data_IF_395524507821
#
_entry.id   IF_395524507821
#
_cell.length_a   1.000
_cell.length_b   1.000
_cell.length_c   1.000
_cell.angle_alpha   90.00
_cell.angle_beta   90.00
_cell.angle_gamma   90.00
#
_symmetry.space_group_name_H-M   'P 1'
#
loop_
_entity.id
_entity.type
_entity.pdbx_description
1 polymer ?
#
# COMPACT_ATOMS: atom_id res chain seq x y z
N UNK A 1 11.65 -6.95 27.31
CA UNK A 1 12.21 -6.32 25.86
C UNK A 1 10.61 -6.04 25.23
N UNK A 2 10.06 -5.27 24.49
CA UNK A 2 8.64 -4.93 23.92
C UNK A 2 9.81 -5.29 22.28
N UNK A 3 9.33 -6.43 22.21
CA UNK A 3 9.53 -7.32 20.53
C UNK A 3 8.55 -6.11 19.96
N UNK A 4 8.88 -5.12 18.99
CA UNK A 4 7.49 -4.96 17.72
C UNK A 4 6.96 -6.55 16.86
N UNK A 5 6.08 -6.09 17.02
CA UNK A 5 5.58 -7.46 16.04
C UNK A 5 5.40 -7.20 14.29
N UNK A 6 5.71 -5.70 13.79
CA UNK A 6 6.07 -5.17 12.60
C UNK A 6 7.57 -5.40 12.16
N UNK A 7 8.25 -6.62 12.04
CA UNK A 7 9.81 -6.46 11.68
C UNK A 7 9.63 -8.15 10.95
N UNK A 8 10.95 -7.16 10.61
CA UNK A 8 11.66 -8.43 9.47
C UNK A 8 11.73 -9.86 10.23
N UNK A 9 12.36 -9.74 11.11
CA UNK A 9 12.58 -10.89 12.03
C UNK A 9 10.84 -11.78 12.68
N UNK A 10 10.07 -11.17 12.71
CA UNK A 10 8.35 -11.94 12.59
C UNK A 10 8.27 -12.93 11.50
N UNK A 11 8.49 -14.14 11.67
CA UNK A 11 7.87 -14.54 10.48
C UNK A 11 6.69 -14.67 10.57
N UNK A 12 5.82 -14.17 11.00
CA UNK A 12 4.26 -14.42 10.88
C UNK A 12 4.09 -13.11 9.78
N UNK A 13 4.79 -12.04 9.73
CA UNK A 13 5.26 -10.56 9.28
C UNK A 13 5.93 -10.81 8.16
N UNK A 14 6.98 -11.56 7.99
CA UNK A 14 7.49 -11.87 6.90
C UNK A 14 6.60 -12.54 5.83
N UNK A 15 5.87 -13.96 6.07
CA UNK A 15 4.79 -14.53 5.72
C UNK A 15 3.77 -13.52 4.98
N UNK A 16 3.01 -12.85 5.33
CA UNK A 16 2.51 -11.98 5.44
C UNK A 16 3.29 -11.02 3.92
N UNK A 17 3.75 -10.38 4.35
CA UNK A 17 4.85 -9.53 3.11
C UNK A 17 5.03 -10.35 1.93
N UNK A 18 5.36 -11.31 2.02
CA UNK A 18 5.55 -12.42 0.65
C UNK A 18 4.29 -12.57 -0.07
N UNK A 19 3.06 -13.13 0.87
CA UNK A 19 2.01 -12.86 0.27
C UNK A 19 0.83 -12.12 -0.32
N UNK A 20 1.79 -10.70 0.34
CA UNK A 20 0.89 -9.65 0.14
C UNK A 20 1.64 -9.01 -1.52
N UNK A 21 2.72 -9.68 -1.53
CA UNK A 21 3.87 -9.15 -2.57
C UNK A 21 2.87 -9.47 -3.96
N UNK A 22 2.87 -11.25 -3.73
CA UNK A 22 2.30 -12.32 -4.84
C UNK A 22 0.82 -11.61 -5.46
N UNK A 23 -0.09 -11.82 -4.69
CA UNK A 23 -1.29 -11.00 -4.99
C UNK A 23 -1.18 -9.54 -5.20
N UNK A 24 -0.49 -8.74 -4.94
CA UNK A 24 -0.24 -7.28 -5.63
C UNK A 24 0.34 -7.49 -7.00
N UNK A 25 1.13 -8.32 -7.44
CA UNK A 25 1.62 -8.84 -8.55
C UNK A 25 0.69 -9.16 -9.41
N UNK A 26 -0.12 -10.03 -8.53
CA UNK A 26 -1.20 -10.38 -9.79
C UNK A 26 -2.43 -8.95 -10.32
N UNK A 27 -2.45 -8.50 -9.64
CA UNK A 27 -3.38 -7.38 -9.67
C UNK A 27 -2.86 -6.61 -10.94
N UNK A 28 -1.49 -6.33 -10.47
CA UNK A 28 -0.86 -5.59 -12.08
C UNK A 28 -1.11 -6.43 -13.45
N UNK A 29 -0.35 -7.80 -12.79
CA UNK A 29 -0.66 -8.48 -14.20
C UNK A 29 -2.20 -9.02 -14.76
N UNK A 30 -3.46 -8.67 -14.24
CA UNK A 30 -4.20 -8.51 -14.65
C UNK A 30 -4.91 -7.04 -15.43
N UNK A 31 -3.58 -6.24 -15.01
CA UNK A 31 -4.00 -5.23 -15.30
C UNK A 31 -3.05 -4.66 -16.83
N UNK A 32 -1.82 -5.44 -16.98
CA UNK A 32 -1.58 -5.77 -17.94
C UNK A 32 -1.71 -6.53 -19.21
N UNK A 33 -2.77 -7.50 -18.44
CA UNK A 33 -3.37 -8.46 -19.22
C UNK A 33 -3.90 -7.68 -20.72
N UNK A 34 -5.23 -6.73 -19.21
CA UNK A 34 -6.38 -6.00 -20.06
C UNK A 34 -6.00 -5.11 -21.10
N UNK A 35 -4.53 -4.56 -21.26
CA UNK A 35 -3.71 -3.49 -21.79
C UNK A 35 -3.46 -4.49 -23.41
N UNK A 36 -2.73 -5.91 -23.18
CA UNK A 36 -2.57 -6.54 -24.03
C UNK A 36 -3.89 -7.25 -24.84
N UNK A 37 -5.11 -7.41 -24.41
CA UNK A 37 -6.36 -7.86 -24.71
C UNK A 37 -7.03 -6.95 -25.85
N UNK A 38 -6.66 -5.82 -25.31
CA UNK A 38 -7.20 -4.40 -26.09
C UNK A 38 -6.31 -4.32 -27.08
N UNK A 39 -4.81 -4.03 -27.79
CA UNK A 39 -4.08 -4.25 -28.54
C UNK A 39 -4.14 -6.00 -29.13
N UNK A 40 -4.21 -6.53 -28.69
CA UNK A 40 -4.82 -7.97 -29.37
C UNK A 40 -6.06 -8.33 -30.26
N UNK A 41 -7.44 -7.11 -29.53
CA UNK A 41 -8.59 -7.40 -30.18
C UNK A 41 -8.95 -6.43 -31.21
N UNK A 42 -7.68 -4.63 -31.21
CA UNK A 42 -8.31 -3.60 -31.95
C UNK A 42 -9.46 -3.28 -31.02
N UNK A 43 -9.76 -3.25 -29.83
CA UNK A 43 -11.16 -2.98 -29.18
C UNK A 43 -10.29 -1.79 -27.99
N UNK A 44 -10.72 -0.29 -28.27
CA UNK A 44 -10.56 0.57 -27.46
C UNK A 44 -11.57 1.37 -27.06
N UNK A 45 -11.40 2.22 -26.04
CA UNK A 45 -12.50 3.15 -25.35
C UNK A 45 -12.39 4.61 -25.81
N UNK A 46 -11.61 5.10 -26.35
CA UNK A 46 -11.01 6.16 -26.76
C UNK A 46 -10.56 6.48 -28.21
N UNK A 47 -11.57 7.28 -28.90
CA UNK A 47 -11.45 7.29 -30.45
C UNK A 47 -9.75 8.41 -30.87
N UNK A 48 -9.24 8.87 -30.26
CA UNK A 48 -7.88 9.31 -29.94
C UNK A 48 -7.11 8.13 -30.34
N UNK A 49 -7.34 6.65 -29.45
CA UNK A 49 -6.18 5.53 -29.38
C UNK A 49 -6.92 4.71 -30.97
N UNK A 50 -8.31 5.21 -31.43
CA UNK A 50 -8.67 4.50 -32.70
C UNK A 50 -7.70 4.81 -34.04
N UNK A 51 -7.34 6.41 -33.81
CA UNK A 51 -7.33 7.37 -35.17
C UNK A 51 -5.84 6.83 -35.37
N UNK A 52 -5.14 6.16 -34.93
CA UNK A 52 -3.17 6.21 -35.00
C UNK A 52 -3.34 4.26 -35.34
N UNK A 53 -4.74 3.70 -35.43
CA UNK A 53 -4.50 2.19 -35.47
C UNK A 53 -5.41 1.78 -36.78
N UNK A 54 -4.67 1.57 -38.26
CA UNK A 54 -5.36 1.42 -39.18
C UNK A 54 -6.69 0.18 -39.26
N UNK A 55 -7.32 -0.20 -37.76
CA UNK A 55 -8.22 -1.32 -37.72
C UNK A 55 -8.51 -0.73 -36.38
N UNK A 56 -8.15 0.20 -35.40
CA UNK A 56 -9.23 0.34 -34.18
C UNK A 56 -10.72 1.08 -34.44
N UNK A 57 -11.55 0.13 -33.45
CA UNK A 57 -12.55 0.47 -33.33
C UNK A 57 -12.90 0.82 -32.01
N UNK A 58 -14.03 1.96 -31.89
CA UNK A 58 -14.24 2.49 -30.11
C UNK A 58 -15.52 1.34 -29.95
N UNK A 59 -15.12 0.66 -29.70
CA UNK A 59 -15.98 -0.36 -29.10
C UNK A 59 -15.64 -1.59 -27.82
N UNK A 60 -17.04 -1.86 -27.38
CA UNK A 60 -16.93 -3.11 -25.97
C UNK A 60 -16.38 -3.81 -26.45
N UNK A 61 -15.56 -5.12 -26.30
CA UNK A 61 -15.16 -5.77 -26.43
C UNK A 61 -15.42 -6.82 -25.34
N UNK A 62 -16.54 -7.96 -25.58
CA UNK A 62 -16.83 -9.14 -24.12
C UNK A 62 -15.63 -9.95 -23.53
N UNK A 63 -14.52 -9.99 -24.28
CA UNK A 63 -13.63 -10.68 -23.85
C UNK A 63 -12.65 -9.53 -22.99
N UNK A 64 -12.08 -8.05 -23.55
CA UNK A 64 -11.65 -7.34 -22.41
C UNK A 64 -12.21 -6.66 -21.35
N UNK A 65 -13.94 -6.81 -21.40
CA UNK A 65 -14.33 -6.40 -20.42
C UNK A 65 -14.60 -7.75 -19.47
N UNK A 66 -14.24 -8.79 -19.60
CA UNK A 66 -14.08 -10.13 -18.91
C UNK A 66 -13.18 -9.83 -17.81
N UNK A 67 -11.18 -9.63 -18.78
CA UNK A 67 -10.04 -9.52 -17.78
C UNK A 67 -10.40 -8.09 -17.24
N UNK A 68 -10.85 -6.92 -17.74
CA UNK A 68 -11.70 -5.72 -16.94
C UNK A 68 -12.16 -5.68 -15.21
N UNK A 69 -13.24 -7.00 -15.25
CA UNK A 69 -14.09 -7.78 -13.96
C UNK A 69 -13.46 -8.35 -13.18
N UNK A 70 -12.46 -9.07 -13.82
CA UNK A 70 -11.81 -9.73 -13.09
C UNK A 70 -10.52 -9.00 -12.26
N UNK A 71 -9.72 -7.84 -13.07
CA UNK A 71 -9.04 -7.12 -12.19
C UNK A 71 -9.98 -6.31 -11.21
N UNK A 72 -11.21 -5.83 -11.01
CA UNK A 72 -12.06 -5.03 -10.57
C UNK A 72 -12.50 -6.06 -9.32
N UNK A 73 -12.50 -7.35 -9.63
CA UNK A 73 -13.18 -8.22 -8.14
C UNK A 73 -11.54 -8.40 -7.39
N UNK A 74 -10.67 -8.54 -8.31
CA UNK A 74 -9.28 -8.82 -7.36
C UNK A 74 -9.12 -7.15 -6.86
N UNK A 75 -9.37 -5.95 -7.20
CA UNK A 75 -9.12 -4.77 -6.36
C UNK A 75 -10.32 -4.90 -5.18
N UNK A 76 -11.14 -5.32 -5.24
CA UNK A 76 -12.54 -5.39 -4.41
C UNK A 76 -12.28 -6.72 -3.27
N UNK A 77 -11.27 -7.49 -3.72
CA UNK A 77 -11.14 -8.55 -2.68
C UNK A 77 -9.76 -8.51 -1.78
N UNK A 78 -9.15 -8.41 -2.88
CA UNK A 78 -7.30 -8.36 -2.49
C UNK A 78 -7.27 -7.14 -1.59
N UNK A 79 -7.46 -5.67 -1.79
CA UNK A 79 -7.04 -4.49 -0.70
C UNK A 79 -7.67 -4.39 0.64
N UNK A 80 -9.14 -5.13 0.74
CA UNK A 80 -9.69 -5.47 1.93
C UNK A 80 -8.77 -6.70 2.66
N UNK A 81 -8.33 -7.84 2.01
CA UNK A 81 -7.77 -9.33 2.38
C UNK A 81 -6.26 -8.21 3.35
N UNK A 82 -5.33 -7.44 2.13
CA UNK A 82 -4.23 -6.96 3.04
C UNK A 82 -4.69 -5.91 4.12
N UNK A 83 -5.58 -5.52 4.31
CA UNK A 83 -5.72 -5.26 5.58
C UNK A 83 -6.31 -5.60 6.83
N UNK A 84 -6.73 -6.56 6.66
CA UNK A 84 -7.52 -7.59 7.69
C UNK A 84 -6.14 -8.12 8.10
N UNK A 85 -5.15 -8.67 7.14
CA UNK A 85 -4.19 -9.65 7.61
C UNK A 85 -3.20 -8.52 7.88
N UNK A 86 -2.96 -7.60 7.36
CA UNK A 86 -2.18 -6.92 8.65
C UNK A 86 -2.42 -6.52 9.89
N UNK A 87 -3.85 -6.31 10.06
CA UNK A 87 -4.43 -5.94 11.60
C UNK A 87 -4.30 -7.22 12.31
N UNK A 88 -4.10 -8.49 10.96
CA UNK A 88 -4.54 -9.79 12.01
C UNK A 88 -2.81 -10.38 12.37
N UNK A 89 -1.55 -10.05 11.81
CA UNK A 89 -0.15 -9.77 12.09
C UNK A 89 -0.21 -9.05 13.72
N UNK A 90 -0.82 -7.97 13.81
CA UNK A 90 -0.98 -6.99 15.06
C UNK A 90 -1.26 -7.98 15.89
N UNK A 91 -2.06 -9.13 16.23
CA UNK A 91 -2.67 -10.15 17.22
C UNK A 91 -1.43 -10.92 17.63
N UNK A 92 -0.76 -11.13 16.65
CA UNK A 92 0.16 -11.95 17.31
C UNK A 92 -0.11 -13.80 17.30
N UNK A 93 -0.26 -14.29 16.06
CA UNK A 93 -0.79 -15.20 15.63
C UNK A 93 -0.26 -16.29 15.92
N UNK A 94 -0.53 -17.35 15.97
CA UNK A 94 0.81 -18.49 15.68
C UNK A 94 1.05 -18.83 13.60
N UNK A 95 2.49 -19.41 13.38
CA UNK A 95 2.50 -19.17 12.08
C UNK A 95 1.94 -20.22 11.33
N UNK A 96 1.62 -21.28 11.34
CA UNK A 96 0.66 -22.33 11.16
C UNK A 96 -0.39 -21.49 10.88
N UNK A 97 -1.35 -21.12 11.63
CA UNK A 97 -2.77 -20.50 11.43
C UNK A 97 -2.58 -19.15 10.29
N UNK A 98 -1.51 -18.52 10.35
CA UNK A 98 -1.14 -17.44 9.60
C UNK A 98 -0.83 -18.02 8.02
N UNK A 99 0.00 -18.85 7.77
CA UNK A 99 0.38 -19.31 6.79
C UNK A 99 -0.85 -19.99 6.10
N UNK A 100 -1.86 -21.16 6.94
CA UNK A 100 -3.46 -21.40 6.31
C UNK A 100 -3.53 -20.76 5.82
N UNK A 101 -4.28 -19.34 6.44
CA UNK A 101 -4.67 -18.78 5.58
C UNK A 101 -4.43 -17.78 4.82
N UNK A 102 -3.99 -17.67 4.81
CA UNK A 102 -2.74 -16.68 3.87
C UNK A 102 -2.69 -17.08 2.28
N UNK A 103 -2.16 -18.65 2.38
CA UNK A 103 -2.17 -20.06 1.02
C UNK A 103 -3.67 -19.89 0.73
N UNK A 104 -4.16 -19.97 1.76
CA UNK A 104 -5.48 -20.34 1.25
C UNK A 104 -6.33 -19.24 0.39
N UNK A 105 -6.21 -17.96 0.98
CA UNK A 105 -6.73 -17.00 0.16
C UNK A 105 -6.02 -16.71 -0.92
N UNK A 106 -4.56 -17.10 -1.19
CA UNK A 106 -3.93 -16.59 -2.31
C UNK A 106 -4.58 -17.63 -3.68
N UNK A 107 -4.66 -19.27 -2.85
CA UNK A 107 -4.47 -20.03 -4.10
C UNK A 107 -6.30 -20.08 -4.18
N UNK A 108 -6.99 -19.59 -3.40
CA UNK A 108 -8.16 -18.98 -3.95
C UNK A 108 -8.62 -18.00 -5.03
N UNK A 109 -7.53 -17.07 -4.76
CA UNK A 109 -7.89 -16.09 -5.89
C UNK A 109 -7.14 -16.45 -7.19
N UNK A 110 -5.94 -17.02 -7.16
CA UNK A 110 -5.56 -17.64 -8.54
C UNK A 110 -6.42 -18.24 -9.05
N UNK A 111 -6.98 -19.22 -8.28
CA UNK A 111 -8.42 -20.01 -9.37
C UNK A 111 -8.58 -19.03 -9.48
N UNK A 112 -10.02 -18.33 -8.67
CA UNK A 112 -10.80 -17.13 -9.30
C UNK A 112 -10.70 -16.78 -10.68
N UNK A 113 -9.28 -15.92 -10.58
CA UNK A 113 -8.47 -14.95 -12.33
C UNK A 113 -8.69 -15.99 -13.07
N UNK A 114 -7.88 -17.59 -12.87
CA UNK A 114 -7.94 -18.88 -14.33
C UNK A 114 -9.23 -19.38 -14.47
N UNK A 115 -9.94 -19.06 -13.68
CA UNK A 115 -11.44 -19.84 -14.41
C UNK A 115 -12.18 -19.04 -14.57
N UNK A 116 -12.16 -17.72 -14.69
CA UNK A 116 -12.86 -16.28 -15.00
C UNK A 116 -12.04 -15.90 -16.21
N UNK A 117 -10.85 -15.75 -16.46
CA UNK A 117 -10.12 -14.75 -17.48
C UNK A 117 -9.27 -15.71 -18.23
N UNK A 118 -8.96 -17.21 -17.76
CA UNK A 118 -7.93 -18.09 -18.85
C UNK A 118 -8.84 -18.95 -19.59
N UNK A 119 -9.35 -20.14 -18.36
CA UNK A 119 -10.34 -20.60 -18.45
C UNK A 119 -11.62 -20.54 -18.73
N UNK A 120 -12.66 -19.79 -19.37
CA UNK A 120 -13.89 -20.01 -19.12
C UNK A 120 -14.56 -21.30 -18.45
N UNK A 121 -14.95 -21.79 -17.45
CA UNK A 121 -15.27 -22.71 -16.76
C UNK A 121 -16.73 -22.01 -16.19
N UNK A 122 -17.99 -22.74 -16.52
CA UNK A 122 -19.60 -22.48 -16.05
C UNK A 122 -19.69 -22.24 -14.73
N UNK A 123 -20.63 -21.87 -14.24
CA UNK A 123 -20.66 -21.64 -12.62
C UNK A 123 -21.25 -23.06 -12.27
N UNK A 124 -20.48 -23.61 -11.20
CA UNK A 124 -20.34 -22.65 -10.09
C UNK A 124 -19.22 -22.08 -9.32
N UNK A 125 -17.64 -23.09 -10.54
CA UNK A 125 -16.07 -22.78 -10.04
C UNK A 125 -15.98 -21.45 -9.32
N UNK A 126 -16.50 -20.29 -10.28
CA UNK A 126 -16.13 -18.99 -9.96
C UNK A 126 -16.64 -18.81 -8.59
N UNK A 127 -18.13 -18.89 -8.20
CA UNK A 127 -18.81 -18.67 -6.87
C UNK A 127 -18.07 -19.52 -5.66
N UNK A 128 -17.63 -20.82 -6.35
CA UNK A 128 -16.89 -21.80 -4.82
C UNK A 128 -15.65 -20.70 -4.40
N UNK A 129 -14.66 -20.47 -5.87
CA UNK A 129 -13.51 -19.85 -5.13
C UNK A 129 -13.78 -18.59 -4.75
N UNK A 130 -14.89 -17.57 -4.95
CA UNK A 130 -14.92 -16.12 -4.61
C UNK A 130 -15.85 -16.58 -2.82
N UNK A 131 -16.84 -17.35 -2.70
CA UNK A 131 -16.66 -17.73 -1.25
C UNK A 131 -15.64 -18.25 0.02
N UNK A 132 -14.45 -19.29 -0.77
CA UNK A 132 -14.07 -19.81 0.18
C UNK A 132 -13.27 -17.94 0.27
N UNK A 133 -12.69 -17.45 -0.49
CA UNK A 133 -12.18 -15.76 -0.19
C UNK A 133 -12.71 -15.07 1.13
N UNK A 134 -13.84 -14.89 0.69
CA UNK A 134 -14.34 -13.99 1.66
C UNK A 134 -15.19 -14.66 3.24
N UNK A 135 -14.97 -16.74 3.16
CA UNK A 135 -14.72 -16.99 4.07
C UNK A 135 -13.76 -16.33 5.01
N UNK A 136 -12.69 -16.62 4.06
CA UNK A 136 -11.08 -16.03 4.93
C UNK A 136 -11.21 -14.50 5.34
N UNK A 137 -11.66 -13.68 4.85
CA UNK A 137 -11.66 -12.54 5.09
C UNK A 137 -12.60 -12.06 6.17
N UNK A 138 -13.58 -12.61 5.92
CA UNK A 138 -14.75 -12.88 7.46
C UNK A 138 -14.16 -13.29 8.71
N UNK A 139 -13.30 -14.49 8.53
CA UNK A 139 -12.51 -14.99 9.62
C UNK A 139 -11.40 -13.87 10.45
N UNK A 140 -10.85 -13.26 9.34
CA UNK A 140 -9.68 -12.35 9.97
C UNK A 140 -10.20 -11.52 10.62
N UNK A 141 -11.61 -10.80 10.04
CA UNK A 141 -11.67 -10.08 10.79
C UNK A 141 -12.43 -10.23 12.27
N UNK A 142 -13.80 -11.46 12.16
CA UNK A 142 -14.00 -11.83 13.94
C UNK A 142 -12.81 -12.59 14.64
N UNK A 143 -11.71 -12.37 14.38
CA UNK A 143 -10.64 -13.24 15.34
C UNK A 143 -10.16 -11.59 15.58
N UNK A 144 -9.89 -10.65 14.71
CA UNK A 144 -9.68 -9.53 15.08
C UNK A 144 -10.77 -8.70 16.29
N UNK A 145 -11.60 -9.03 16.20
CA UNK A 145 -12.65 -8.33 16.96
C UNK A 145 -12.53 -8.86 18.36
N UNK A 146 -12.64 -10.49 17.86
CA UNK A 146 -12.75 -11.15 19.29
C UNK A 146 -11.60 -11.22 20.68
N UNK A 147 -10.23 -10.65 19.58
CA UNK A 147 -9.17 -10.53 20.30
C UNK A 147 -9.50 -9.10 21.08
N UNK A 148 -10.11 -8.00 20.59
CA UNK A 148 -9.94 -6.67 21.09
C UNK A 148 -11.46 -6.83 21.64
N UNK A 149 -12.46 -7.55 21.75
CA UNK A 149 -12.52 -7.47 22.81
C UNK A 149 -12.87 -8.16 24.08
N UNK A 150 -11.69 -8.98 24.07
CA UNK A 150 -11.22 -9.82 24.98
C UNK A 150 -10.43 -9.43 25.58
N UNK A 151 -10.06 -7.82 25.50
CA UNK A 151 -9.38 -7.06 26.43
C UNK A 151 -7.40 -7.57 26.52
N UNK A 152 -6.69 -8.77 25.79
CA UNK A 152 -5.96 -9.64 25.30
C UNK A 152 -5.24 -8.76 24.71
N UNK A 153 -3.97 -7.86 25.28
CA UNK A 153 -2.84 -7.15 24.79
C UNK A 153 -1.97 -8.61 24.43
N UNK A 154 -1.93 -8.15 22.66
CA UNK A 154 -0.58 -8.77 22.21
C UNK A 154 0.44 -8.93 22.73
N UNK A 155 0.73 -7.90 23.88
CA UNK A 155 2.12 -7.79 24.81
C UNK A 155 1.54 -9.17 25.12
N UNK A 156 0.70 -9.60 26.37
CA UNK A 156 0.41 -10.46 27.22
C UNK A 156 0.69 -11.85 26.43
N UNK A 157 0.39 -12.19 25.48
CA UNK A 157 0.71 -13.57 24.89
C UNK A 157 1.84 -14.32 24.58
N UNK A 158 2.98 -13.34 24.00
CA UNK A 158 4.39 -13.77 23.96
C UNK A 158 4.87 -13.84 24.76
N UNK A 159 4.77 -13.27 25.92
CA UNK A 159 5.61 -13.85 27.31
C UNK A 159 5.10 -15.32 27.75
N UNK A 160 4.12 -15.27 27.26
CA UNK A 160 3.33 -17.04 28.00
C UNK A 160 4.10 -18.07 26.99
N UNK A 161 4.62 -18.27 25.89
CA UNK A 161 5.54 -19.16 24.80
C UNK A 161 6.43 -19.15 25.18
N UNK A 162 7.33 -17.65 25.17
CA UNK A 162 8.76 -17.80 25.92
C UNK A 162 9.26 -18.11 27.29
N UNK A 163 7.99 -18.22 27.81
CA UNK A 163 8.60 -18.90 29.47
C UNK A 163 7.99 -20.24 29.48
N UNK A 164 7.89 -21.20 28.43
CA UNK A 164 7.99 -22.53 27.95
C UNK A 164 9.86 -23.24 27.90
N UNK A 165 10.23 -22.25 27.61
CA UNK A 165 12.11 -22.31 27.23
C UNK A 165 13.04 -22.12 28.03
N UNK A 166 12.41 -21.02 29.12
CA UNK A 166 13.40 -20.28 30.13
C UNK A 166 12.83 -20.25 31.13
N UNK A 167 13.58 -20.48 32.36
CA UNK A 167 13.38 -20.15 33.75
C UNK A 167 13.53 -18.90 34.07
N UNK A 168 12.21 -17.79 33.66
CA UNK A 168 12.34 -16.60 34.05
C UNK A 168 10.62 -16.45 35.19
N UNK A 169 11.61 -15.74 36.55
CA UNK A 169 10.03 -15.44 37.53
C UNK A 169 9.29 -14.65 36.90
N UNK A 170 7.76 -14.97 37.44
CA UNK A 170 6.54 -14.08 36.91
C UNK A 170 7.60 -12.47 37.58
N UNK A 171 6.75 -11.21 37.35
CA UNK A 171 6.80 -10.24 37.99
C UNK A 171 5.18 -10.44 38.83
N UNK A 172 5.14 -10.09 40.06
CA UNK A 172 3.92 -10.09 40.58
C UNK A 172 3.47 -8.25 40.20
N UNK A 173 2.65 -8.19 39.31
CA UNK A 173 1.63 -6.87 39.09
C UNK A 173 0.80 -7.12 40.28
N UNK A 174 1.31 -6.18 41.56
CA UNK A 174 0.13 -5.64 42.37
C UNK A 174 -0.48 -4.78 41.62
N UNK A 175 -1.79 -4.76 41.54
CA UNK A 175 -2.82 -3.69 41.05
C UNK A 175 -3.11 -3.02 42.57
N UNK A 176 -2.59 -1.59 42.40
CA UNK A 176 -3.20 -0.31 43.36
C UNK A 176 -3.15 0.53 43.02
N UNK A 177 -4.70 0.81 42.36
CA UNK A 177 -4.66 2.11 42.11
C UNK A 177 -4.61 3.30 43.15
N UNK A 178 -4.11 4.12 43.02
CA UNK A 178 -3.72 5.56 43.80
C UNK A 178 -2.79 6.38 43.80
N UNK A 179 -2.65 7.35 42.23
CA UNK A 179 -2.03 7.65 41.99
C UNK A 179 -1.72 9.24 43.16
N UNK A 180 -1.14 9.11 44.27
CA UNK A 180 -0.63 10.29 44.67
C UNK A 180 0.71 10.56 45.38
N UNK A 181 1.74 11.70 44.24
CA UNK A 181 2.95 12.17 44.62
C UNK A 181 3.25 11.99 45.74
N UNK A 182 4.33 10.93 46.41
CA UNK A 182 4.86 11.67 47.76
C UNK A 182 6.10 12.22 47.58
N UNK A 183 6.28 13.48 48.27
CA UNK A 183 7.60 14.18 48.32
C UNK A 183 8.73 13.44 48.15
N UNK A 184 8.81 12.28 48.34
CA UNK A 184 10.11 11.56 49.27
C UNK A 184 11.13 11.28 47.40
N UNK A 185 10.03 10.96 46.24
CA UNK A 185 10.53 11.01 44.36
C UNK A 185 11.57 12.04 44.12
N UNK A 186 11.31 13.03 44.17
CA UNK A 186 12.06 14.42 44.13
C UNK A 186 13.28 14.23 44.53
N UNK A 187 14.13 13.57 45.43
CA UNK A 187 15.06 13.62 46.05
C UNK A 187 16.19 12.82 45.04
N UNK A 188 15.87 11.31 44.35
CA UNK A 188 16.58 10.89 43.69
C UNK A 188 17.25 11.23 42.50
N UNK A 189 16.60 12.58 41.50
CA UNK A 189 17.17 13.03 40.86
C UNK A 189 17.88 14.01 40.83
N UNK A 190 18.84 14.26 42.23
CA UNK A 190 19.78 15.06 42.21
C UNK A 190 21.21 14.44 42.62
N UNK A 191 21.68 13.12 42.74
CA UNK A 191 22.50 12.65 43.09
C UNK A 191 22.45 11.38 42.17
N UNK A 192 23.44 12.12 40.87
CA UNK A 192 23.76 10.89 39.96
C UNK A 192 25.32 12.02 39.26
N UNK A 193 25.95 12.39 39.88
CA UNK A 193 27.39 13.34 39.40
C UNK A 193 28.04 12.79 40.75
N UNK A 194 29.04 11.57 40.51
CA UNK A 194 30.31 10.75 40.85
C UNK A 194 30.53 10.20 39.29
N UNK A 195 31.74 10.70 38.68
CA UNK A 195 32.97 10.56 38.95
C UNK A 195 33.80 9.10 38.23
N UNK A 196 34.52 9.24 37.10
CA UNK A 196 35.53 8.12 36.70
C UNK A 196 36.60 9.11 36.34
N UNK A 197 36.94 9.47 37.19
CA UNK A 197 39.02 9.60 37.38
C UNK A 197 39.83 8.06 37.20
N UNK A 198 40.11 7.84 36.00
CA UNK A 198 41.71 7.28 35.76
C UNK A 198 41.41 6.75 34.34
N UNK A 199 42.32 7.66 33.20
CA UNK A 199 43.21 7.00 32.08
C UNK A 199 44.24 7.88 31.85
N UNK A 200 45.16 7.20 32.45
CA UNK A 200 46.45 7.51 31.91
C UNK A 200 46.70 6.74 31.11
N UNK A 201 48.23 7.59 29.73
CA UNK A 201 48.59 6.85 28.79
C UNK A 201 48.18 6.09 27.60
N UNK A 202 47.07 6.88 27.18
CA UNK A 202 46.94 6.93 25.56
C UNK A 202 47.11 8.52 24.97
N UNK A 203 47.10 9.43 25.51
CA UNK A 203 47.00 11.19 25.23
C UNK A 203 48.53 11.48 24.57
N UNK A 204 49.50 10.73 24.71
CA UNK A 204 50.95 11.52 23.82
C UNK A 204 51.61 11.09 22.77
N UNK A 205 50.44 10.41 22.06
CA UNK A 205 50.87 9.69 20.93
C UNK A 205 49.81 10.52 19.57
N UNK A 206 48.95 11.21 20.10
CA UNK A 206 48.15 11.43 19.12
C UNK A 206 48.21 12.79 18.30
N UNK A 207 49.18 13.18 18.96
CA UNK A 207 49.41 15.19 18.32
C UNK A 207 50.77 15.23 17.00
N UNK A 208 50.68 13.81 15.89
CA UNK A 208 51.51 14.10 15.09
C UNK A 208 50.78 13.95 13.29
N UNK A 209 49.09 13.60 13.40
CA UNK A 209 48.46 13.18 12.08
C UNK A 209 47.30 13.50 12.26
N UNK A 210 46.92 14.86 11.71
CA UNK A 210 45.96 15.04 11.20
C UNK A 210 44.54 13.63 10.50
N UNK A 211 45.20 13.31 9.43
CA UNK A 211 44.82 12.10 8.82
C UNK A 211 44.26 11.09 9.88
N UNK A 212 44.87 10.53 10.96
CA UNK A 212 44.67 9.86 11.39
C UNK A 212 43.49 9.97 12.59
N UNK A 213 43.33 11.26 13.27
CA UNK A 213 42.25 11.83 13.62
C UNK A 213 40.40 11.33 13.20
N UNK A 214 40.80 11.91 11.46
CA UNK A 214 39.18 11.66 10.63
C UNK A 214 39.15 9.90 10.97
N UNK A 215 40.87 9.58 10.52
CA UNK A 215 39.91 7.57 10.59
C UNK A 215 39.20 7.18 12.12
N UNK A 216 39.81 7.71 13.21
CA UNK A 216 39.53 6.99 14.41
C UNK A 216 38.19 8.02 14.04
N UNK A 217 37.91 9.19 13.76
CA UNK A 217 36.70 9.63 13.97
C UNK A 217 35.52 8.87 13.46
N UNK A 218 35.64 9.03 12.00
CA UNK A 218 35.06 7.90 11.04
C UNK A 218 34.59 6.15 11.71
N UNK A 219 35.81 5.68 12.40
CA UNK A 219 35.60 4.02 12.90
C UNK A 219 34.67 4.12 14.27
N UNK A 220 35.12 5.11 14.95
CA UNK A 220 34.05 5.90 16.11
C UNK A 220 32.45 5.66 15.42
N UNK A 221 32.34 6.78 14.71
CA UNK A 221 31.38 6.74 13.77
C UNK A 221 30.54 5.76 13.60
N UNK A 222 31.15 5.21 12.81
CA UNK A 222 30.97 3.51 12.38
C UNK A 222 30.07 2.66 13.62
N UNK A 223 31.45 2.71 14.48
CA UNK A 223 30.82 1.35 15.85
C UNK A 223 29.43 2.05 16.81
N UNK A 224 29.66 3.97 16.56
CA UNK A 224 28.52 4.61 17.28
C UNK A 224 27.15 4.50 16.63
N UNK A 225 27.11 4.14 15.45
CA UNK A 225 26.09 4.18 14.39
C UNK A 225 25.80 2.29 14.24
N UNK A 226 26.53 1.49 14.42
CA UNK A 226 26.55 0.27 14.63
C UNK A 226 25.93 -0.53 15.98
N UNK A 227 26.14 0.66 17.13
CA UNK A 227 25.69 0.09 18.28
C UNK A 227 24.08 0.96 18.84
N UNK A 228 24.16 1.76 18.23
CA UNK A 228 22.36 2.20 18.47
C UNK A 228 21.71 1.70 17.16
N UNK A 229 22.13 0.33 16.53
CA UNK A 229 21.01 -0.25 15.55
C UNK A 229 20.41 -1.26 16.39
N UNK A 230 20.38 -1.55 17.74
CA UNK A 230 19.63 -2.65 19.06
C UNK A 230 18.99 -1.83 19.39
N UNK A 231 17.82 -0.88 19.23
CA UNK A 231 16.61 -0.70 19.47
C UNK A 231 15.83 -0.90 18.53
N UNK A 232 14.95 -1.88 18.63
CA UNK A 232 13.62 -2.76 18.32
C UNK A 232 12.76 -1.38 18.11
N UNK A 233 12.87 -0.45 16.57
CA UNK A 233 12.66 0.33 16.15
C UNK A 233 11.09 0.11 15.48
N UNK A 234 10.03 0.44 15.81
CA UNK A 234 9.07 -0.46 15.07
C UNK A 234 9.06 0.05 13.24
N UNK A 235 9.02 -0.48 12.17
CA UNK A 235 9.61 0.20 10.93
C UNK A 235 8.30 1.01 10.81
N UNK A 236 7.27 1.01 10.96
CA UNK A 236 6.22 1.99 10.88
C UNK A 236 6.24 3.20 12.13
N UNK A 237 6.85 3.65 12.52
CA UNK A 237 7.15 4.86 13.13
C UNK A 237 7.92 6.06 12.31
N UNK A 238 6.96 7.32 12.94
CA UNK A 238 7.94 8.23 12.68
C UNK A 238 9.02 8.59 12.39
N UNK A 239 9.72 7.85 13.28
CA UNK A 239 11.40 8.20 13.48
C UNK A 239 11.82 7.59 12.39
N UNK A 240 11.30 6.52 11.51
CA UNK A 240 12.17 5.85 10.97
C UNK A 240 12.13 6.99 9.44
N UNK A 241 13.09 7.10 8.60
CA UNK A 241 12.81 8.17 7.94
C UNK A 241 12.45 7.65 6.40
N UNK A 242 12.38 6.21 6.32
CA UNK A 242 11.85 5.73 5.27
C UNK A 242 9.86 5.64 5.33
N UNK A 243 9.69 5.61 6.54
CA UNK A 243 8.68 5.41 6.30
C UNK A 243 7.34 6.95 6.71
N UNK A 244 8.08 8.25 6.85
CA UNK A 244 7.84 9.50 6.91
C UNK A 244 8.00 10.07 5.46
N UNK A 245 9.58 9.51 4.52
CA UNK A 245 8.73 9.63 3.48
C UNK A 245 7.57 8.80 2.57
N UNK A 246 7.67 7.91 2.70
CA UNK A 246 6.43 6.66 2.45
C UNK A 246 4.90 7.97 2.68
N UNK A 247 4.81 8.20 4.26
CA UNK A 247 3.51 9.14 4.83
C UNK A 247 3.24 10.12 4.20
N UNK A 248 4.34 11.19 3.34
CA UNK A 248 3.90 12.55 2.82
C UNK A 248 3.75 11.71 1.50
N UNK A 249 4.66 11.06 0.61
CA UNK A 249 4.00 10.86 -0.90
C UNK A 249 2.57 10.12 -0.74
N UNK A 250 2.37 9.44 0.49
CA UNK A 250 0.58 8.70 0.86
C UNK A 250 -0.13 9.99 0.16
N UNK A 251 0.21 10.71 0.98
CA UNK A 251 -0.60 12.04 1.40
C UNK A 251 -0.76 12.84 -0.04
N UNK A 252 0.33 13.00 -0.80
CA UNK A 252 0.24 14.06 -1.65
C UNK A 252 -0.32 13.06 -2.85
N UNK A 253 -0.34 11.69 -2.80
CA UNK A 253 -1.26 10.94 -4.01
C UNK A 253 -2.47 11.47 -3.77
N UNK A 254 -2.96 11.06 -2.45
CA UNK A 254 -4.63 11.42 -1.66
C UNK A 254 -5.17 12.37 -2.24
N UNK A 255 -4.65 13.54 -1.82
CA UNK A 255 -5.11 14.68 -2.18
C UNK A 255 -4.90 14.83 -3.94
N UNK A 256 -4.18 14.22 -4.75
CA UNK A 256 -4.35 14.42 -5.83
C UNK A 256 -5.73 14.11 -6.60
N UNK A 257 -5.81 12.06 -5.92
CA UNK A 257 -7.11 11.23 -6.00
C UNK A 257 -8.17 12.10 -5.72
N UNK A 258 -8.15 12.82 -4.52
CA UNK A 258 -9.67 13.57 -3.41
C UNK A 258 -9.80 14.66 -5.09
N UNK A 259 -8.41 15.55 -5.17
CA UNK A 259 -8.45 16.55 -6.71
C UNK A 259 -9.08 16.13 -7.49
N UNK A 260 -9.05 14.92 -8.09
CA UNK A 260 -9.77 14.21 -9.39
C UNK A 260 -11.17 14.21 -9.20
N UNK A 261 -11.94 13.61 -7.95
CA UNK A 261 -13.27 14.11 -8.03
C UNK A 261 -13.88 15.53 -7.55
N UNK A 262 -12.94 15.99 -7.27
CA UNK A 262 -13.56 17.67 -7.36
C UNK A 262 -13.40 18.16 -8.62
N UNK A 263 -12.57 17.90 -9.52
CA UNK A 263 -12.35 17.92 -11.02
C UNK A 263 -13.32 17.33 -11.95
N UNK A 264 -14.30 16.43 -11.50
CA UNK A 264 -15.15 15.45 -11.73
C UNK A 264 -16.41 16.58 -11.83
N UNK A 265 -16.48 16.85 -10.78
CA UNK A 265 -18.42 17.69 -9.82
C UNK A 265 -17.73 18.83 -10.44
N UNK A 266 -16.57 19.31 -10.90
CA UNK A 266 -16.56 20.69 -11.13
C UNK A 266 -16.63 20.80 -12.92
N UNK A 267 -16.24 20.10 -13.49
CA UNK A 267 -16.88 19.52 -15.04
C UNK A 267 -18.01 19.43 -15.02
N UNK A 268 -18.67 18.56 -14.43
CA UNK A 268 -20.76 18.33 -14.48
C UNK A 268 -21.41 19.30 -14.29
N UNK A 269 -21.03 20.74 -13.28
CA UNK A 269 -21.48 22.13 -13.47
C UNK A 269 -21.27 23.21 -14.27
N UNK A 270 -19.80 23.22 -14.34
CA UNK A 270 -19.71 24.13 -15.51
C UNK A 270 -20.36 23.70 -17.12
N UNK A 271 -20.49 22.14 -17.32
CA UNK A 271 -21.31 21.94 -18.58
C UNK A 271 -23.01 22.08 -18.29
N UNK A 272 -23.34 22.65 -16.68
CA UNK A 272 -24.78 22.56 -16.60
C UNK A 272 -25.03 24.43 -16.90
N UNK A 273 -23.46 24.63 -16.45
CA UNK A 273 -24.05 26.25 -16.45
C UNK A 273 -23.98 26.62 -17.82
N UNK A 274 -23.16 26.25 -18.89
CA UNK A 274 -23.07 26.18 -20.48
C UNK A 274 -23.95 26.17 -21.11
N UNK A 275 -24.89 25.23 -20.95
CA UNK A 275 -26.32 24.55 -20.82
C UNK A 275 -27.17 25.48 -20.52
N UNK A 276 -27.27 25.90 -19.33
CA UNK A 276 -28.31 26.84 -18.96
C UNK A 276 -28.05 28.27 -19.70
N UNK A 277 -26.84 28.78 -20.26
CA UNK A 277 -26.61 30.38 -20.94
C UNK A 277 -27.13 30.46 -22.78
N UNK A 278 -26.90 29.01 -23.15
CA UNK A 278 -27.10 29.29 -24.55
C UNK A 278 -27.99 28.67 -25.41
N UNK A 279 -29.36 28.50 -24.61
CA UNK A 279 -31.06 28.59 -24.78
C UNK A 279 -31.00 27.52 -26.66
N UNK A 280 -29.84 26.99 -26.73
CA UNK A 280 -30.16 25.70 -28.30
C UNK A 280 -29.45 24.45 -28.03
N UNK A 281 -30.59 23.86 -27.63
CA UNK A 281 -30.48 22.16 -27.75
C UNK A 281 -30.15 21.67 -26.51
N UNK A 282 -30.85 20.62 -26.00
CA UNK A 282 -30.98 19.92 -24.52
C UNK A 282 -29.86 18.68 -24.64
N UNK A 283 -28.54 19.22 -24.70
CA UNK A 283 -27.61 17.90 -24.51
C UNK A 283 -26.85 18.21 -22.96
N UNK A 284 -26.78 16.89 -22.28
CA UNK A 284 -26.94 17.12 -20.54
C UNK A 284 -25.95 15.95 -20.04
N UNK A 285 -25.42 16.57 -19.55
CA UNK A 285 -24.00 15.38 -18.74
C UNK A 285 -24.45 14.76 -17.18
N UNK A 286 -25.78 14.49 -16.88
CA UNK A 286 -25.90 13.90 -15.20
C UNK A 286 -25.76 12.46 -16.14
N UNK A 287 -25.75 11.46 -15.03
CA UNK A 287 -25.74 10.05 -15.27
C UNK A 287 -26.43 9.49 -14.62
N UNK A 288 -27.30 10.13 -13.63
CA UNK A 288 -28.36 9.60 -12.62
C UNK A 288 -29.84 10.44 -13.34
N UNK A 289 -30.90 9.80 -13.62
CA UNK A 289 -32.08 10.54 -13.45
C UNK A 289 -32.56 10.87 -12.83
N UNK A 290 -32.36 11.17 -11.20
CA UNK A 290 -32.86 11.72 -10.20
C UNK A 290 -31.66 13.38 -10.01
N UNK A 291 -30.98 13.37 -10.43
CA UNK A 291 -29.69 14.37 -10.53
C UNK A 291 -30.69 15.12 -11.89
N UNK A 292 -31.27 14.49 -13.07
CA UNK A 292 -32.04 14.84 -14.15
C UNK A 292 -33.33 15.60 -13.21
N UNK A 293 -34.11 15.33 -12.24
CA UNK A 293 -35.30 15.44 -11.67
C UNK A 293 -35.52 17.15 -11.37
N UNK A 294 -34.18 17.82 -11.06
CA UNK A 294 -34.40 18.89 -10.90
C UNK A 294 -34.25 19.61 -12.03
N UNK A 295 -34.60 19.21 -13.57
CA UNK A 295 -34.74 20.65 -14.43
C UNK A 295 -35.86 18.92 -15.55
N UNK A 296 -37.09 19.42 -15.28
CA UNK A 296 -38.20 18.51 -16.02
C UNK A 296 -37.74 17.72 -17.67
N UNK A 297 -36.68 18.37 -18.31
CA UNK A 297 -36.42 18.50 -19.49
C UNK A 297 -35.26 17.34 -20.07
N UNK A 298 -34.50 17.29 -19.08
CA UNK A 298 -33.41 16.63 -18.84
C UNK A 298 -33.43 14.86 -18.99
N UNK A 299 -32.70 14.52 -20.43
CA UNK A 299 -32.24 13.38 -21.27
C UNK A 299 -30.73 12.92 -20.38
N UNK A 300 -30.36 11.76 -20.05
CA UNK A 300 -29.42 10.86 -19.67
C UNK A 300 -28.54 10.48 -20.69
N UNK A 301 -27.73 11.23 -20.36
CA UNK A 301 -26.32 10.57 -22.23
C UNK A 301 -24.85 11.51 -20.97
N UNK A 302 -24.12 10.34 -21.90
CA UNK A 302 -22.69 10.87 -20.66
C UNK A 302 -22.02 11.98 -22.00
N UNK A 303 -21.48 12.55 -21.14
CA UNK A 303 -20.71 13.81 -21.78
C UNK A 303 -18.80 13.13 -22.04
N UNK A 304 -18.43 12.94 -23.29
CA UNK A 304 -17.24 12.54 -22.88
C UNK A 304 -16.29 13.17 -22.37
N UNK A 305 -16.35 15.04 -22.05
CA UNK A 305 -15.34 15.11 -21.33
C UNK A 305 -15.72 15.26 -19.76
N UNK A 306 -16.69 14.58 -19.39
CA UNK A 306 -16.77 13.92 -18.34
C UNK A 306 -16.69 12.67 -18.20
N UNK A 307 -16.20 12.13 -18.98
CA UNK A 307 -16.18 10.39 -18.93
C UNK A 307 -14.57 10.65 -18.91
N UNK A 308 -13.85 11.16 -19.90
CA UNK A 308 -12.76 11.30 -20.25
C UNK A 308 -12.17 11.69 -18.32
N UNK A 309 -12.60 12.93 -17.44
CA UNK A 309 -11.96 13.47 -16.41
C UNK A 309 -12.16 11.95 -15.28
N UNK A 310 -13.70 11.29 -15.35
CA UNK A 310 -13.88 9.98 -14.72
C UNK A 310 -12.73 8.71 -14.72
N UNK A 311 -12.78 8.16 -16.22
CA UNK A 311 -11.64 7.07 -16.55
C UNK A 311 -10.26 7.83 -16.13
N UNK A 312 -10.14 8.98 -16.17
CA UNK A 312 -8.33 9.71 -15.60
C UNK A 312 -8.81 9.71 -14.10
N UNK A 313 -9.88 9.77 -13.31
CA UNK A 313 -10.05 8.96 -11.79
C UNK A 313 -9.72 7.43 -11.68
N UNK A 314 -10.98 6.56 -12.61
CA UNK A 314 -10.32 5.26 -12.53
C UNK A 314 -8.92 4.72 -12.28
N UNK A 315 -8.92 5.18 -13.20
CA UNK A 315 -6.88 5.09 -13.82
C UNK A 315 -6.07 5.45 -12.32
N UNK A 316 -6.30 6.16 -11.40
CA UNK A 316 -5.95 6.61 -10.66
C UNK A 316 -6.24 5.11 -9.57
N UNK A 317 -7.32 5.19 -9.45
CA UNK A 317 -7.35 4.40 -8.20
C UNK A 317 -6.90 2.83 -8.47
N UNK A 318 -6.99 2.37 -9.63
CA UNK A 318 -6.21 1.54 -10.47
C UNK A 318 -4.92 1.34 -10.37
N UNK A 319 -4.30 2.35 -9.94
CA UNK A 319 -2.54 2.34 -9.84
C UNK A 319 -2.32 3.25 -8.46
N UNK A 320 -2.65 4.19 -7.94
CA UNK A 320 -2.26 4.25 -6.31
C UNK A 320 -2.78 3.56 -5.66
N UNK A 321 -3.88 2.88 -5.97
CA UNK A 321 -4.34 1.97 -4.86
C UNK A 321 -2.79 0.79 -4.50
N UNK A 322 -3.20 0.34 -5.55
CA UNK A 322 -2.02 -1.09 -5.45
C UNK A 322 -0.82 -0.04 -5.00
N UNK A 323 -0.29 0.65 -5.70
CA UNK A 323 0.95 1.42 -5.19
C UNK A 323 1.23 1.52 -3.53
N UNK A 324 0.55 2.25 -3.02
CA UNK A 324 0.49 2.55 -1.77
C UNK A 324 0.35 1.27 -0.54
N UNK A 325 -0.14 0.05 -1.30
CA UNK A 325 0.29 -1.01 -0.43
C UNK A 325 1.02 -1.66 -0.62
N UNK A 326 1.47 -1.72 -1.87
CA UNK A 326 3.23 -2.32 -1.84
C UNK A 326 4.28 -1.36 -1.88
N UNK A 327 4.50 -0.07 -1.62
CA UNK A 327 5.19 0.96 -0.92
C UNK A 327 5.23 0.72 0.50
N UNK A 328 4.23 -0.21 1.37
CA UNK A 328 3.89 0.05 2.75
C UNK A 328 4.45 -1.08 3.01
N UNK A 329 4.40 -2.68 2.37
CA UNK A 329 5.37 -3.38 2.55
C UNK A 329 6.34 -3.55 2.19
N UNK A 330 6.95 -2.62 1.37
CA UNK A 330 8.20 -2.50 0.70
C UNK A 330 9.26 -1.43 2.03
N UNK A 331 8.04 -0.83 2.85
CA UNK A 331 9.23 -0.16 4.15
C UNK A 331 9.09 -1.24 5.04
N UNK A 332 8.40 -1.88 4.86
CA UNK A 332 8.71 -3.68 5.87
C UNK A 332 10.04 -3.69 5.88
N UNK A 333 10.62 -4.10 4.60
CA UNK A 333 11.63 -4.56 4.46
C UNK A 333 13.12 -3.82 4.40
N UNK A 334 13.00 -2.40 5.21
CA UNK A 334 14.13 -1.93 5.56
C UNK A 334 14.94 -1.21 4.58
N UNK A 335 14.37 -0.78 3.33
CA UNK A 335 15.33 -0.26 2.19
C UNK A 335 15.90 0.87 2.37
N UNK A 336 17.36 1.21 1.40
CA UNK A 336 18.09 2.61 1.95
C UNK A 336 17.06 3.37 1.72
N UNK A 337 17.10 4.63 2.38
CA UNK A 337 16.25 5.86 2.23
C UNK A 337 16.44 6.35 1.04
N UNK A 338 17.98 6.21 0.12
CA UNK A 338 17.95 7.29 -1.03
C UNK A 338 17.00 6.21 -2.20
N UNK A 339 16.79 4.92 -2.00
CA UNK A 339 16.44 4.20 -3.18
C UNK A 339 15.01 4.20 -2.86
N UNK A 340 14.46 3.46 -1.71
CA UNK A 340 13.30 4.22 -1.47
C UNK A 340 12.51 5.85 -1.80
N UNK A 341 12.71 6.92 -1.76
CA UNK A 341 13.07 7.66 -1.76
C UNK A 341 12.63 8.35 -3.33
N UNK A 342 14.13 7.54 -4.15
CA UNK A 342 13.61 7.89 -5.32
C UNK A 342 12.29 6.55 -6.19
N UNK A 343 11.97 5.90 -5.42
CA UNK A 343 10.70 5.40 -6.21
C UNK A 343 9.35 6.14 -6.00
N UNK A 344 9.37 6.46 -4.61
CA UNK A 344 8.22 7.21 -4.55
C UNK A 344 7.63 8.47 -5.21
N UNK A 345 8.81 9.56 -5.72
CA UNK A 345 9.00 10.40 -6.38
C UNK A 345 8.96 10.01 -7.65
N UNK A 346 9.84 9.05 -8.53
CA UNK A 346 9.31 8.50 -10.15
C UNK A 346 7.94 8.06 -9.94
N UNK A 347 7.20 7.45 -9.19
CA UNK A 347 5.88 7.15 -8.63
C UNK A 347 5.53 8.13 -9.08
N UNK A 348 4.92 8.82 -8.27
CA UNK A 348 4.48 10.10 -8.06
C UNK A 348 4.36 11.10 -8.78
N UNK A 349 5.65 11.30 -9.69
CA UNK A 349 5.95 12.40 -10.77
C UNK A 349 5.47 11.74 -12.42
N UNK A 350 5.39 10.41 -12.58
CA UNK A 350 4.32 9.22 -13.36
C UNK A 350 3.33 9.83 -13.29
N UNK A 351 2.63 9.99 -12.43
CA UNK A 351 1.22 9.87 -12.33
C UNK A 351 0.58 10.90 -12.41
N UNK A 352 1.43 12.05 -11.74
CA UNK A 352 0.81 13.60 -12.12
C UNK A 352 0.84 14.22 -13.51
N UNK A 353 2.44 13.41 -14.05
CA UNK A 353 2.37 13.30 -15.76
C UNK A 353 0.99 12.39 -16.42
N UNK A 354 1.08 11.25 -15.54
CA UNK A 354 -0.23 10.87 -16.00
C UNK A 354 -1.35 11.78 -16.62
N UNK A 355 -1.96 12.55 -14.99
CA UNK A 355 -2.95 13.22 -15.34
C UNK A 355 -3.11 14.40 -16.46
N UNK A 356 -1.72 15.53 -16.15
CA UNK A 356 -1.79 16.18 -16.82
C UNK A 356 -1.76 16.03 -18.33
N UNK A 357 -1.51 14.57 -18.65
CA UNK A 357 -1.39 13.82 -20.04
C UNK A 357 -2.59 13.78 -21.15
N UNK A 358 -3.30 13.18 -19.55
CA UNK A 358 -4.73 12.56 -19.84
C UNK A 358 -6.11 13.61 -19.93
N UNK A 359 -6.39 14.43 -18.83
CA UNK A 359 -7.05 15.19 -18.51
C UNK A 359 -6.65 16.79 -18.81
N UNK A 360 -5.43 17.60 -18.77
CA UNK A 360 -5.30 18.60 -19.05
C UNK A 360 -4.75 19.09 -20.51
N UNK A 361 -3.86 18.67 -20.94
CA UNK A 361 -3.07 18.56 -22.52
C UNK A 361 -3.55 17.18 -22.86
N UNK A 362 -4.08 17.00 -23.66
CA UNK A 362 -4.63 16.32 -24.66
C UNK A 362 -4.06 16.12 -25.65
N UNK A 363 -2.76 14.97 -24.79
CA UNK A 363 -1.68 14.63 -25.64
C UNK A 363 -1.70 13.26 -25.97
N UNK A 364 -1.65 13.10 -27.52
CA UNK A 364 -1.39 11.58 -28.37
C UNK A 364 -0.81 10.56 -27.74
N UNK A 365 -0.85 9.37 -28.02
CA UNK A 365 -0.08 8.70 -27.68
C UNK A 365 1.17 9.14 -28.50
N UNK A 366 2.24 8.46 -27.71
CA UNK A 366 2.73 7.61 -26.72
C UNK A 366 2.82 7.86 -25.11
N UNK A 367 2.57 9.33 -24.90
CA UNK A 367 2.95 9.88 -24.04
C UNK A 367 2.12 9.65 -22.50
N UNK A 368 0.95 8.59 -23.32
CA UNK A 368 0.29 8.45 -21.46
C UNK A 368 0.52 7.06 -21.14
N UNK A 369 1.02 6.18 -22.38
CA UNK A 369 1.34 5.28 -21.95
C UNK A 369 2.97 4.70 -21.71
N UNK A 370 3.66 5.80 -21.87
CA UNK A 370 4.89 5.61 -21.33
C UNK A 370 5.00 6.20 -19.74
N UNK A 371 3.69 6.99 -19.20
CA UNK A 371 4.04 7.42 -17.84
C UNK A 371 3.10 6.48 -17.18
N UNK A 372 2.07 5.17 -17.94
CA UNK A 372 1.70 3.91 -17.35
C UNK A 372 2.80 3.09 -16.91
N UNK A 373 3.72 2.72 -18.16
CA UNK A 373 4.71 2.31 -17.83
C UNK A 373 6.06 2.61 -16.84
N UNK A 374 6.46 3.70 -16.74
CA UNK A 374 7.36 4.71 -15.51
C UNK A 374 6.77 4.02 -14.30
N UNK A 375 5.33 3.96 -14.01
CA UNK A 375 4.65 3.70 -12.84
C UNK A 375 4.89 2.20 -12.30
N UNK A 376 4.36 1.00 -13.49
CA UNK A 376 4.86 -0.28 -13.65
C UNK A 376 5.95 -0.67 -13.15
N UNK A 377 6.92 -0.16 -13.99
CA UNK A 377 8.83 -0.35 -13.40
C UNK A 377 8.47 -0.33 -11.66
N UNK A 378 8.51 0.83 -11.46
CA UNK A 378 8.68 1.23 -10.31
C UNK A 378 7.76 0.22 -8.83
N UNK A 379 6.74 -0.12 -9.64
CA UNK A 379 5.61 -1.38 -8.66
C UNK A 379 6.40 -2.61 -8.79
N UNK A 380 7.20 -3.29 -9.96
CA UNK A 380 7.62 -4.43 -10.36
C UNK A 380 8.33 -4.59 -9.46
N UNK A 381 9.94 -3.48 -9.47
CA UNK A 381 11.16 -3.06 -8.77
C UNK A 381 10.74 -3.88 -7.24
N UNK A 382 9.82 -2.57 -6.76
CA UNK A 382 9.43 -3.18 -5.38
C UNK A 382 9.33 -4.18 -4.99
N UNK A 383 7.99 -4.93 -5.99
CA UNK A 383 7.73 -6.22 -5.32
C UNK A 383 9.01 -7.14 -5.24
N UNK A 384 9.54 -6.97 -6.41
CA UNK A 384 11.12 -8.20 -6.91
C UNK A 384 11.34 -7.99 -5.59
N UNK A 385 11.87 -6.81 -4.81
CA UNK A 385 12.77 -6.85 -4.14
C UNK A 385 12.13 -7.06 -2.47
N UNK A 386 10.58 -6.92 -2.28
CA UNK A 386 9.61 -8.09 -1.31
C UNK A 386 9.95 -9.35 -1.35
N UNK A 387 9.73 -9.75 -2.76
CA UNK A 387 10.28 -11.49 -2.63
C UNK A 387 11.36 -11.89 -2.33
N UNK A 388 12.31 -11.32 -2.77
CA UNK A 388 13.64 -11.54 -2.38
C UNK A 388 13.79 -11.55 -0.85
N UNK A 389 13.50 -10.48 -0.64
CA UNK A 389 13.94 -10.50 0.83
C UNK A 389 13.43 -11.05 1.68
N UNK A 390 11.80 -11.25 1.10
CA UNK A 390 11.59 -12.65 2.33
C UNK A 390 11.04 -13.91 1.76
N UNK A 391 12.06 -14.43 0.92
CA UNK A 391 11.92 -15.53 -0.13
C UNK A 391 11.75 -16.91 1.09
N UNK A 392 12.79 -17.06 1.83
CA UNK A 392 12.89 -18.15 2.92
C UNK A 392 11.73 -17.97 4.16
N UNK A 393 10.51 -16.78 4.18
CA UNK A 393 9.31 -16.75 4.85
C UNK A 393 8.38 -18.22 4.34
N UNK A 394 8.50 -18.43 3.13
CA UNK A 394 7.78 -19.33 2.25
C UNK A 394 7.77 -21.13 2.99
#
# INVERSE_FOLDING_TARGET
>A
MNMSLYTSQNPVFTTFSFYAALLIFKILFVAFLTGWTRFRKHAFQNPEDCNKMNKGKVRNDEDVERVRRAHLNDLENILPFLGLAFVYVGTGPTLGSAKFLFRTFTAARFSHTFVYAVVVIPQPARALSYIVGQLVNLYLYLIDKLFRCRGLDPRAVYYRTSSKHGNVSKPQVNCSADARWSSSDRKLLSKQQVGFSMLPLVSVICFVNPILQIQLSYETNILYTQQSSSVNMSLYTSDNPVFASFSFYAALLGVKTLGMALLTARQRFRKKLITLVHLKSFDKAFANPEDAKMNKTLKTKTDEDVERVRRAHLNDLENILPFLTIAFVYVGTGPSLGCAKLLFRAFTAARFLHTLVYAVFVIPQPARALAFFGGMIVNIYMIFAIMKNYAYAF
#
